data_IF_924981117053
#
_entry.id   IF_924981117053
#
_cell.length_a   1.000
_cell.length_b   1.000
_cell.length_c   1.000
_cell.angle_alpha   90.00
_cell.angle_beta   90.00
_cell.angle_gamma   90.00
#
_symmetry.space_group_name_H-M   'P 1'
#
loop_
_entity.id
_entity.type
_entity.pdbx_description
1 polymer ?
#
# COMPACT_ATOMS: atom_id res chain seq x y z
N UNK A 1 18.35 11.65 -13.08
CA UNK A 1 17.40 9.95 -13.52
C UNK A 1 16.14 10.23 -13.39
N UNK A 2 16.05 11.05 -12.40
CA UNK A 2 14.30 10.45 -12.08
C UNK A 2 13.15 10.74 -13.72
N UNK A 3 13.81 12.01 -13.74
CA UNK A 3 12.85 12.68 -15.11
C UNK A 3 13.16 12.22 -16.12
N UNK A 4 13.71 11.44 -16.47
CA UNK A 4 13.87 10.59 -17.84
C UNK A 4 13.31 9.44 -17.49
N UNK A 5 12.68 9.01 -16.74
CA UNK A 5 11.69 7.81 -16.17
C UNK A 5 10.26 8.06 -16.53
N UNK A 6 10.51 9.60 -15.69
CA UNK A 6 9.08 9.84 -15.77
C UNK A 6 8.65 10.40 -17.01
N UNK A 7 9.54 10.66 -18.09
CA UNK A 7 9.23 11.30 -19.43
C UNK A 7 9.22 9.87 -20.57
N UNK A 8 9.69 8.72 -19.94
CA UNK A 8 9.60 7.29 -20.61
C UNK A 8 8.14 6.84 -20.38
N UNK A 9 7.59 6.49 -18.78
CA UNK A 9 6.39 6.71 -18.79
C UNK A 9 5.33 7.34 -19.68
N UNK A 10 5.41 8.68 -19.39
CA UNK A 10 4.07 9.47 -20.44
C UNK A 10 4.41 8.86 -21.79
N UNK A 11 5.55 8.99 -22.32
CA UNK A 11 5.79 8.63 -23.76
C UNK A 11 5.33 7.22 -24.00
N UNK A 12 5.62 6.51 -23.33
CA UNK A 12 4.66 4.77 -23.28
C UNK A 12 3.38 4.81 -23.56
N UNK A 13 2.89 5.45 -22.53
CA UNK A 13 1.33 6.07 -22.25
C UNK A 13 0.97 6.34 -23.86
N UNK A 14 1.94 7.52 -23.87
CA UNK A 14 1.13 8.14 -25.42
C UNK A 14 1.02 7.20 -26.76
N UNK A 15 2.13 6.32 -26.77
CA UNK A 15 2.24 5.50 -27.73
C UNK A 15 1.29 4.24 -27.64
N UNK A 16 0.88 4.16 -26.26
CA UNK A 16 -0.43 2.67 -25.91
C UNK A 16 -1.37 3.57 -26.32
N UNK A 17 -2.18 4.69 -26.24
CA UNK A 17 -2.90 5.66 -26.63
C UNK A 17 -3.09 5.83 -27.92
N UNK A 18 -2.22 5.86 -28.94
CA UNK A 18 -2.49 5.71 -30.73
C UNK A 18 -1.78 4.48 -31.38
N UNK A 19 -1.80 3.06 -30.60
CA UNK A 19 -1.62 1.69 -31.11
C UNK A 19 -2.50 1.74 -31.50
N UNK A 20 -2.45 0.96 -32.84
CA UNK A 20 -3.75 0.50 -33.36
C UNK A 20 -3.15 -1.21 -33.60
N UNK A 21 -2.30 -1.19 -33.48
CA UNK A 21 -1.83 -3.04 -33.45
C UNK A 21 -1.96 -4.11 -32.65
N UNK A 22 -2.89 -4.37 -32.21
CA UNK A 22 -3.44 -5.65 -31.11
C UNK A 22 -2.13 -6.15 -30.68
N UNK A 23 -1.07 -6.78 -31.54
CA UNK A 23 0.03 -7.09 -30.89
C UNK A 23 0.91 -6.61 -30.21
N UNK A 24 1.01 -5.15 -30.68
CA UNK A 24 1.81 -4.64 -29.56
C UNK A 24 1.32 -3.74 -28.29
N UNK A 25 -0.08 -4.04 -27.91
CA UNK A 25 -0.49 -3.55 -27.15
C UNK A 25 0.11 -4.25 -25.77
N UNK A 26 0.03 -5.28 -25.94
CA UNK A 26 0.93 -6.51 -24.95
C UNK A 26 1.70 -6.05 -24.20
N UNK A 27 2.82 -5.70 -25.29
CA UNK A 27 4.64 -5.10 -25.24
C UNK A 27 4.34 -3.85 -24.24
N UNK A 28 3.64 -2.87 -24.91
CA UNK A 28 3.57 -1.78 -24.41
C UNK A 28 3.04 -1.41 -22.91
N UNK A 29 1.91 -2.69 -22.31
CA UNK A 29 1.52 -3.01 -21.01
C UNK A 29 2.69 -2.95 -20.01
N UNK A 30 3.66 -4.22 -20.21
CA UNK A 30 4.60 -4.74 -20.06
C UNK A 30 5.77 -4.20 -19.99
N UNK A 31 5.84 -2.80 -20.96
CA UNK A 31 6.95 -2.04 -20.82
C UNK A 31 6.58 -0.84 -19.33
N UNK A 32 5.14 -0.38 -19.91
CA UNK A 32 4.62 1.16 -18.48
C UNK A 32 4.83 -0.07 -17.31
N UNK A 33 4.68 -0.93 -17.17
CA UNK A 33 4.72 -1.78 -15.59
C UNK A 33 6.50 -1.69 -15.49
N UNK A 34 6.97 -2.14 -16.32
CA UNK A 34 8.38 -1.99 -15.70
C UNK A 34 9.13 -0.94 -15.54
N UNK A 35 8.96 -0.08 -16.63
CA UNK A 35 8.87 1.83 -15.95
C UNK A 35 8.51 2.19 -14.75
N UNK A 36 6.77 1.89 -14.50
CA UNK A 36 6.87 2.41 -12.85
C UNK A 36 7.72 1.03 -11.97
N UNK A 37 7.66 -0.01 -11.97
CA UNK A 37 8.47 -0.49 -11.13
C UNK A 37 9.44 0.11 -10.71
N UNK A 38 10.27 0.28 -11.87
CA UNK A 38 11.93 1.03 -12.12
C UNK A 38 11.60 2.32 -11.24
N UNK A 39 10.67 3.03 -11.14
CA UNK A 39 10.96 4.50 -10.81
C UNK A 39 10.21 4.30 -9.41
N UNK A 40 9.60 3.35 -8.72
CA UNK A 40 9.09 2.52 -7.96
C UNK A 40 10.02 2.56 -6.99
N UNK A 41 11.03 1.42 -7.37
CA UNK A 41 12.73 1.03 -6.79
C UNK A 41 14.01 2.24 -6.56
N UNK A 42 13.73 3.42 -7.74
CA UNK A 42 14.36 4.68 -7.99
C UNK A 42 14.40 5.36 -6.53
N UNK A 43 12.97 5.49 -6.37
CA UNK A 43 12.04 6.50 -5.14
C UNK A 43 12.40 5.59 -3.85
N UNK A 44 12.39 4.25 -3.49
CA UNK A 44 12.78 3.71 -2.85
C UNK A 44 14.55 3.75 -2.31
N UNK A 45 15.32 3.75 -3.26
CA UNK A 45 16.70 3.46 -3.41
C UNK A 45 17.21 5.36 -2.46
N UNK A 46 16.62 6.21 -3.31
CA UNK A 46 16.25 7.56 -2.89
C UNK A 46 15.96 7.89 -1.43
N UNK A 47 14.76 6.85 -1.27
CA UNK A 47 14.22 7.60 0.15
C UNK A 47 15.06 7.17 1.24
N UNK A 48 15.38 6.17 0.57
CA UNK A 48 16.32 4.95 1.58
C UNK A 48 17.54 5.45 2.28
N UNK A 49 18.29 6.54 1.66
CA UNK A 49 19.51 6.96 1.82
C UNK A 49 18.99 8.72 2.87
N UNK A 50 17.70 9.01 2.87
CA UNK A 50 18.06 10.38 3.13
C UNK A 50 17.02 10.59 4.62
N UNK A 51 15.97 9.85 5.20
CA UNK A 51 15.21 9.89 5.84
C UNK A 51 15.12 8.75 7.34
N UNK A 52 16.42 8.93 8.14
CA UNK A 52 15.90 8.76 9.53
C UNK A 52 14.41 9.58 10.45
N UNK A 53 14.73 10.61 9.52
CA UNK A 53 13.33 12.01 10.28
C UNK A 53 11.88 11.20 10.14
N UNK A 54 11.36 10.59 9.49
CA UNK A 54 9.93 9.78 9.17
C UNK A 54 9.26 10.02 10.14
N UNK A 55 8.74 10.72 11.24
CA UNK A 55 7.57 10.26 11.99
C UNK A 55 6.93 9.39 11.74
N UNK A 56 6.57 8.57 11.87
CA UNK A 56 5.21 7.44 11.87
C UNK A 56 4.17 7.78 11.96
N UNK A 57 3.92 8.11 13.33
CA UNK A 57 2.62 8.74 13.75
C UNK A 57 2.35 10.14 13.01
N UNK A 58 3.53 11.28 12.83
CA UNK A 58 2.68 12.10 12.19
C UNK A 58 2.50 11.61 10.84
N UNK A 59 3.11 11.45 9.81
CA UNK A 59 2.95 11.17 8.58
C UNK A 59 1.23 10.37 8.81
N UNK A 60 0.85 9.11 9.53
CA UNK A 60 -0.63 8.73 9.54
C UNK A 60 -1.75 9.38 9.64
N UNK A 61 -1.64 10.42 10.36
CA UNK A 61 -1.74 11.41 11.10
C UNK A 61 -2.49 12.18 9.91
N UNK A 62 -1.44 12.73 9.48
CA UNK A 62 -1.64 13.08 8.32
C UNK A 62 -2.27 12.41 7.29
N UNK A 63 -2.10 11.60 6.84
CA UNK A 63 -2.93 10.58 5.61
C UNK A 63 -4.32 10.65 6.23
N UNK A 64 -4.28 10.50 7.68
CA UNK A 64 -6.06 10.35 8.15
C UNK A 64 -6.66 11.60 8.07
N UNK A 65 -6.51 12.49 7.97
CA UNK A 65 -7.13 14.08 7.80
C UNK A 65 -6.88 14.25 6.60
N UNK A 66 -6.12 13.56 5.66
CA UNK A 66 -6.56 13.95 3.92
C UNK A 66 -7.72 12.92 3.56
N UNK A 67 -8.39 11.96 4.48
CA UNK A 67 -9.10 11.37 4.22
C UNK A 67 -10.57 11.66 4.47
N UNK A 68 -11.11 12.32 3.15
CA UNK A 68 -12.31 12.56 3.43
C UNK A 68 -13.95 11.83 3.34
N UNK A 69 -13.53 10.67 3.04
CA UNK A 69 -14.20 10.00 2.45
C UNK A 69 -15.60 9.30 3.53
N UNK A 70 -15.26 9.27 4.42
CA UNK A 70 -15.70 8.46 5.73
C UNK A 70 -15.04 8.67 7.06
N UNK A 71 -15.17 9.32 8.10
CA UNK A 71 -14.91 8.95 9.48
C UNK A 71 -13.79 7.96 9.73
N UNK A 72 -12.30 8.19 9.38
CA UNK A 72 -11.38 7.88 10.04
C UNK A 72 -10.79 7.58 11.87
N UNK A 73 -10.71 6.57 12.31
CA UNK A 73 -10.01 6.32 13.38
C UNK A 73 -9.10 5.60 13.82
N UNK A 74 -8.07 6.04 14.03
CA UNK A 74 -6.69 5.21 14.58
C UNK A 74 -6.07 5.15 15.89
N UNK A 75 -6.23 4.31 16.17
CA UNK A 75 -5.59 3.64 17.50
C UNK A 75 -3.76 3.53 17.41
N UNK A 76 -2.87 4.38 18.01
CA UNK A 76 -1.29 4.23 17.61
C UNK A 76 -0.82 4.15 18.96
N UNK A 77 -0.43 2.67 19.16
CA UNK A 77 0.49 2.20 19.98
C UNK A 77 2.01 1.38 19.72
N UNK A 78 2.68 2.38 19.56
CA UNK A 78 3.77 2.35 18.87
C UNK A 78 5.05 3.07 19.54
N UNK A 79 6.19 2.38 20.20
CA UNK A 79 7.31 3.20 20.28
C UNK A 79 8.08 3.85 19.52
N UNK A 80 9.63 4.25 19.90
CA UNK A 80 10.03 5.35 19.23
C UNK A 80 11.14 4.72 17.74
N UNK A 81 11.46 3.55 18.67
CA UNK A 81 12.71 2.84 17.87
C UNK A 81 11.58 2.12 16.28
N UNK A 82 10.84 2.28 15.72
CA UNK A 82 10.56 1.39 14.87
C UNK A 82 11.49 1.13 13.57
N UNK A 83 11.62 -0.29 12.88
CA UNK A 83 12.71 -0.07 12.03
C UNK A 83 11.90 0.65 11.04
N UNK A 84 12.60 1.34 9.88
CA UNK A 84 12.40 2.08 8.67
C UNK A 84 11.48 1.38 7.95
N UNK A 85 12.30 -0.02 7.40
CA UNK A 85 11.37 -0.83 6.41
C UNK A 85 9.69 -0.97 7.09
N UNK A 86 9.49 -0.74 8.27
CA UNK A 86 8.24 -1.26 8.74
C UNK A 86 8.08 0.21 8.90
N UNK A 87 7.93 0.95 8.79
CA UNK A 87 7.44 2.40 9.21
C UNK A 87 6.55 2.70 7.52
N UNK A 88 7.30 2.65 6.20
CA UNK A 88 7.15 2.46 5.23
C UNK A 88 6.31 1.95 4.51
N UNK A 89 6.22 0.27 4.81
CA UNK A 89 5.54 -0.68 5.03
C UNK A 89 4.25 -0.04 5.35
N UNK A 90 4.34 -0.04 6.66
CA UNK A 90 2.82 0.80 7.10
C UNK A 90 2.32 1.75 6.60
N UNK A 91 2.66 3.01 5.86
CA UNK A 91 2.51 4.31 5.53
C UNK A 91 1.95 3.68 4.16
N UNK A 92 2.74 2.64 3.56
CA UNK A 92 2.23 2.42 1.94
C UNK A 92 0.91 1.81 2.03
N UNK A 93 0.66 0.69 3.12
CA UNK A 93 -0.26 -0.39 3.53
C UNK A 93 -1.66 -0.19 3.48
N UNK A 94 -1.54 1.10 4.45
CA UNK A 94 -2.37 2.17 4.97
C UNK A 94 -2.70 2.70 3.83
N UNK A 95 -2.22 3.89 2.99
CA UNK A 95 -2.59 4.62 1.71
C UNK A 95 -3.51 3.49 1.01
N UNK A 96 -2.41 2.21 0.72
CA UNK A 96 -3.32 1.95 -0.20
C UNK A 96 -4.78 0.96 0.34
N UNK A 97 -4.66 0.72 1.66
CA UNK A 97 -6.09 0.11 1.79
C UNK A 97 -7.15 1.22 2.56
N UNK A 98 -6.81 2.83 2.37
CA UNK A 98 -8.03 3.63 2.30
C UNK A 98 -8.09 3.80 0.68
N UNK A 99 -7.67 4.04 -0.01
CA UNK A 99 -7.85 4.07 -1.60
C UNK A 99 -8.51 2.80 -1.83
N UNK A 100 -8.51 1.52 -1.54
CA UNK A 100 -9.49 0.79 -1.96
C UNK A 100 -10.97 1.14 -1.29
N UNK A 101 -11.02 1.62 0.27
CA UNK A 101 -12.25 1.98 0.54
C UNK A 101 -12.90 3.22 -0.48
N UNK A 102 -12.06 4.34 -0.55
CA UNK A 102 -12.90 4.90 -1.21
C UNK A 102 -13.13 4.37 -2.90
N UNK A 103 -12.80 3.42 -3.58
CA UNK A 103 -12.99 2.60 -4.43
C UNK A 103 -13.85 1.90 -4.63
N UNK A 104 -14.07 0.96 -3.39
CA UNK A 104 -14.93 -0.44 -3.65
C UNK A 104 -15.66 -0.71 -2.57
N UNK A 105 -15.72 0.97 -1.57
CA UNK A 105 -16.81 -0.06 -0.41
C UNK A 105 -17.76 1.36 -0.13
N UNK A 106 -18.18 1.00 0.41
CA UNK A 106 -19.58 1.73 0.84
C UNK A 106 -19.64 2.57 2.13
N UNK A 107 -18.56 1.79 3.08
CA UNK A 107 -18.54 1.83 4.38
C UNK A 107 -18.67 3.49 4.58
N UNK A 108 -19.07 3.84 6.10
CA UNK A 108 -19.25 5.08 6.55
C UNK A 108 -18.65 5.40 7.70
N UNK A 109 -17.79 4.34 8.19
CA UNK A 109 -16.37 4.38 9.19
C UNK A 109 -14.90 3.17 8.40
N UNK A 110 -14.09 3.96 8.82
CA UNK A 110 -13.10 3.47 9.21
C UNK A 110 -12.13 3.15 10.27
N UNK A 111 -11.21 2.23 10.66
CA UNK A 111 -10.92 2.21 12.42
C UNK A 111 -9.49 1.50 11.91
N UNK A 112 -8.45 1.82 12.06
CA UNK A 112 -7.17 1.27 12.03
C UNK A 112 -6.63 1.56 13.38
N UNK A 113 -5.58 0.32 13.21
CA UNK A 113 -5.10 -0.08 14.57
C UNK A 113 -3.71 -0.64 14.16
N UNK A 114 -2.31 0.08 14.93
CA UNK A 114 -1.15 0.52 14.63
C UNK A 114 -0.68 -0.30 16.45
N UNK A 115 -0.12 -1.74 16.22
CA UNK A 115 0.38 -1.86 17.57
C UNK A 115 1.98 -2.23 17.76
N UNK A 116 2.70 -2.20 18.91
CA UNK A 116 4.12 -2.81 18.76
C UNK A 116 3.59 -4.05 19.99
N UNK A 117 3.95 -5.36 20.03
CA UNK A 117 4.04 -6.30 20.61
C UNK A 117 5.69 -6.57 20.83
N UNK A 118 5.72 -6.78 22.07
CA UNK A 118 7.58 -7.55 22.55
C UNK A 118 8.42 -8.28 21.47
N UNK A 119 7.25 -9.42 20.17
CA UNK A 119 7.99 -9.80 19.18
C UNK A 119 7.51 -9.60 17.64
N UNK A 120 6.53 -8.72 17.74
CA UNK A 120 6.07 -8.63 16.08
C UNK A 120 5.16 -6.47 16.65
N UNK A 121 5.74 -6.56 15.54
CA UNK A 121 4.59 -5.33 14.89
C UNK A 121 3.34 -5.87 14.25
N UNK A 122 2.28 -4.96 14.74
CA UNK A 122 0.63 -5.49 14.51
C UNK A 122 -0.02 -4.35 13.96
N UNK A 123 -0.60 -4.10 12.53
CA UNK A 123 -1.29 -3.19 11.90
C UNK A 123 -2.50 -3.97 11.54
N UNK A 124 -4.06 -3.48 11.77
CA UNK A 124 -5.49 -3.51 11.52
C UNK A 124 -6.12 -2.70 10.79
N UNK A 125 -6.69 -2.93 9.99
CA UNK A 125 -7.53 -1.71 8.95
C UNK A 125 -8.93 -2.73 8.80
N UNK A 126 -10.08 -1.96 9.34
CA UNK A 126 -11.40 -2.46 9.29
C UNK A 126 -11.81 -0.98 8.77
N UNK A 127 -12.57 -1.74 7.70
CA UNK A 127 -14.02 -0.64 7.45
C UNK A 127 -15.62 -1.68 7.39
N UNK A 128 -16.59 -0.97 7.60
CA UNK A 128 -18.22 -1.35 7.58
C UNK A 128 -19.00 -1.46 6.84
N UNK A 129 -18.31 -1.88 5.74
CA UNK A 129 -18.72 -1.68 3.92
C UNK A 129 -19.54 -3.05 3.81
N UNK A 130 -20.83 -3.01 3.35
CA UNK A 130 -21.51 -4.23 2.96
C UNK A 130 -21.53 -4.81 1.63
N UNK A 131 -20.81 -3.60 0.91
CA UNK A 131 -21.10 -3.87 -1.02
C UNK A 131 -19.72 -4.55 -0.87
N UNK A 132 -19.03 -5.65 -0.67
CA UNK A 132 -18.08 -6.13 -1.34
C UNK A 132 -18.34 -6.55 -2.36
N UNK A 133 -17.36 -6.45 -3.66
CA UNK A 133 -17.63 -7.22 -4.84
C UNK A 133 -16.51 -8.19 -4.62
N UNK A 134 -16.65 -9.29 -4.21
CA UNK A 134 -15.93 -10.18 -3.85
C UNK A 134 -15.31 -10.96 -5.26
N UNK A 135 -16.36 -11.00 -6.16
CA UNK A 135 -15.68 -11.50 -7.46
C UNK A 135 -14.54 -11.23 -8.09
N UNK A 136 -13.44 -10.30 -7.38
CA UNK A 136 -12.55 -9.42 -7.97
C UNK A 136 -11.31 -9.84 -6.59
N UNK A 137 -11.82 -10.21 -5.52
CA UNK A 137 -10.67 -10.03 -4.35
C UNK A 137 -10.54 -11.76 -4.07
N UNK A 138 -11.15 -12.73 -4.82
CA UNK A 138 -10.69 -14.17 -4.52
C UNK A 138 -9.82 -14.87 -5.56
N UNK A 139 -9.87 -13.97 -6.54
CA UNK A 139 -8.80 -13.91 -7.64
C UNK A 139 -7.49 -13.51 -7.69
N UNK A 140 -7.52 -12.84 -6.54
CA UNK A 140 -6.14 -12.43 -6.08
C UNK A 140 -5.18 -11.00 -7.58
N UNK A 141 -6.11 -11.14 -8.68
CA UNK A 141 -5.84 -9.83 -9.39
C UNK A 141 -6.27 -8.29 -9.25
N UNK A 142 -6.82 -8.23 -8.03
CA UNK A 142 -6.50 -6.54 -7.64
C UNK A 142 -5.47 -6.13 -7.53
N UNK A 143 -4.68 -5.26 -8.52
CA UNK A 143 -3.21 -4.88 -8.28
C UNK A 143 -2.86 -4.47 -6.44
N UNK A 144 -4.37 -3.71 -5.85
CA UNK A 144 -3.89 -2.91 -4.56
C UNK A 144 -3.36 -4.15 -3.51
N UNK A 145 -4.17 -5.46 -3.52
CA UNK A 145 -4.11 -6.14 -2.74
C UNK A 145 -3.01 -6.93 -3.34
N UNK A 146 -2.35 -7.31 -4.13
CA UNK A 146 -0.81 -7.82 -4.24
C UNK A 146 -0.10 -6.89 -4.06
N UNK A 147 -0.13 -5.81 -4.04
CA UNK A 147 1.28 -4.63 -3.66
C UNK A 147 0.80 -4.83 -2.23
N UNK A 148 -0.10 -4.96 -1.19
CA UNK A 148 0.23 -4.88 -0.11
C UNK A 148 0.34 -6.37 0.68
N UNK A 149 0.17 -7.42 -0.17
CA UNK A 149 0.48 -8.69 -0.06
C UNK A 149 2.27 -8.76 -0.62
N UNK A 150 2.51 -8.17 -1.33
CA UNK A 150 4.11 -8.24 -1.91
C UNK A 150 5.14 -7.57 -0.71
N UNK A 151 4.30 -6.61 -0.34
CA UNK A 151 5.15 -5.52 0.54
C UNK A 151 4.92 -6.10 1.91
N UNK A 152 3.88 -6.95 2.25
CA UNK A 152 4.41 -8.05 3.87
C UNK A 152 5.15 -8.86 3.81
N UNK A 153 4.99 -10.06 2.63
CA UNK A 153 5.96 -10.64 2.10
C UNK A 153 7.20 -9.87 2.31
N UNK A 154 7.97 -8.97 1.44
CA UNK A 154 8.86 -8.26 1.47
C UNK A 154 9.70 -7.95 3.53
N UNK A 155 8.34 -8.20 4.11
CA UNK A 155 9.07 -7.71 5.91
C UNK A 155 8.81 -9.05 6.35
N UNK A 156 8.71 -10.28 5.88
CA UNK A 156 8.34 -11.49 6.43
C UNK A 156 7.84 -11.50 7.05
N UNK A 157 6.34 -10.98 7.36
CA UNK A 157 5.02 -10.82 7.63
C UNK A 157 3.83 -11.73 7.29
N UNK A 158 2.90 -11.35 7.79
CA UNK A 158 1.65 -12.51 7.54
C UNK A 158 0.37 -11.54 7.18
N UNK A 159 0.23 -11.83 6.48
CA UNK A 159 -1.09 -11.02 5.72
C UNK A 159 -2.85 -11.93 6.08
N UNK A 160 -3.45 -11.42 6.68
CA UNK A 160 -4.78 -12.14 7.08
C UNK A 160 -5.86 -11.10 6.59
N UNK A 161 -6.94 -11.78 5.48
CA UNK A 161 -8.35 -10.62 4.90
C UNK A 161 -9.25 -11.61 5.33
N UNK A 162 -10.19 -10.54 6.16
CA UNK A 162 -11.57 -11.10 6.62
C UNK A 162 -12.61 -10.27 5.36
N UNK A 163 -13.85 -11.13 5.43
CA UNK A 163 -14.57 -10.08 4.81
C UNK A 163 -15.80 -10.98 5.42
N UNK A 164 -16.36 -10.32 6.33
CA UNK A 164 -17.64 -10.62 7.48
C UNK A 164 -17.64 -9.08 8.16
N UNK A 165 -19.09 -8.78 7.75
CA UNK A 165 -19.30 -7.48 8.52
C UNK A 165 -18.62 -6.11 8.42
N UNK A 166 -17.87 -6.12 6.88
CA UNK A 166 -16.82 -5.82 6.46
C UNK A 166 -15.85 -5.82 5.82
N UNK A 167 -14.70 -5.19 5.50
CA UNK A 167 -13.17 -5.45 4.70
C UNK A 167 -12.42 -5.14 5.79
N UNK A 168 -11.76 -6.42 6.36
CA UNK A 168 -10.33 -6.11 6.94
C UNK A 168 -9.16 -6.73 6.91
N UNK A 169 -8.11 -5.86 7.15
CA UNK A 169 -7.08 -6.68 6.84
C UNK A 169 -6.33 -6.80 7.85
N UNK A 170 -6.15 -8.10 8.47
CA UNK A 170 -4.58 -8.24 9.18
C UNK A 170 -3.38 -8.50 9.14
N UNK A 171 -2.42 -7.61 9.66
CA UNK A 171 -0.82 -7.76 9.45
C UNK A 171 -0.39 -7.97 10.75
N UNK A 172 0.62 -8.88 10.40
CA UNK A 172 1.94 -9.10 11.91
C UNK A 172 3.17 -9.22 10.83
N UNK A 173 4.26 -8.69 11.45
CA UNK A 173 5.60 -8.07 11.17
C UNK A 173 6.61 -8.77 12.08
N UNK A 174 6.79 -10.00 11.98
CA UNK A 174 8.14 -9.96 13.24
C UNK A 174 8.93 -8.78 13.30
N UNK A 175 9.37 -8.93 15.05
CA UNK A 175 10.25 -8.37 15.25
C UNK A 175 12.00 -8.85 15.16
N UNK A 176 12.77 -8.30 13.82
CA UNK A 176 14.37 -9.16 13.90
C UNK A 176 15.08 -8.98 14.85
N UNK A 177 15.63 -10.26 15.80
CA UNK A 177 16.01 -10.13 16.89
C UNK A 177 17.56 -8.88 16.52
N UNK A 178 17.84 -8.35 17.38
CA UNK A 178 18.68 -7.36 16.88
C UNK A 178 20.38 -8.73 17.03
N UNK A 179 21.31 -8.84 16.10
CA UNK A 179 22.35 -9.85 16.33
C UNK A 179 23.33 -8.74 16.74
#
# INVERSE_FOLDING_TARGET
>A
TGHMLSRSILLTGAAKAINKEEGLTPLLSQLEETLNTAMTDIRKSVHDLHDESVNLKETLDNLIESFSFCPAVMEYDMGFQIPQAVRYGFIAIIREALNNVIKHSNADRVHILVREHPALYQLIIEDNGTDIKTSKLTDGTGMGLTNIKDRVDSLDGNLQIQIENGFRIFITIPKKEAL
#
